data_IF_192895184373
#
_entry.id   IF_192895184373
#
_cell.length_a   1.000
_cell.length_b   1.000
_cell.length_c   1.000
_cell.angle_alpha   90.00
_cell.angle_beta   90.00
_cell.angle_gamma   90.00
#
_symmetry.space_group_name_H-M   'P 1'
#
loop_
_entity.id
_entity.type
_entity.pdbx_description
1 polymer ?
#
# COMPACT_ATOMS: atom_id res chain seq x y z
N UNK A 1 -5.23 2.54 -4.66
CA UNK A 1 -4.90 1.38 -4.18
C UNK A 1 -3.25 1.02 -4.99
N UNK A 2 -2.23 0.94 -4.36
CA UNK A 2 -1.55 0.58 -5.76
C UNK A 2 -0.81 -0.71 -5.57
N UNK A 3 -0.22 -1.71 -6.42
CA UNK A 3 -0.16 -2.78 -6.23
C UNK A 3 1.34 -3.22 -7.11
N UNK A 4 2.63 -3.54 -6.88
CA UNK A 4 3.52 -3.82 -7.22
C UNK A 4 5.07 -3.14 -6.54
N UNK A 5 6.05 -2.80 -7.01
CA UNK A 5 6.27 -2.35 -8.27
C UNK A 5 6.07 -3.64 -9.33
N UNK A 6 6.11 -5.23 -8.68
CA UNK A 6 6.19 -6.50 -9.80
C UNK A 6 5.76 -7.44 -9.11
N UNK A 7 5.74 -8.55 -9.17
CA UNK A 7 5.24 -10.06 -8.65
C UNK A 7 6.66 -10.98 -8.25
N UNK A 8 6.80 -11.31 -7.26
CA UNK A 8 8.24 -12.29 -7.24
C UNK A 8 7.72 -13.47 -7.04
N UNK A 9 8.60 -14.14 -7.35
CA UNK A 9 8.18 -15.99 -6.96
C UNK A 9 8.78 -16.34 -6.16
N UNK A 10 8.01 -17.56 -6.44
CA UNK A 10 8.45 -18.26 -4.36
C UNK A 10 10.08 -18.57 -4.20
N UNK A 11 10.26 -18.81 -5.83
CA UNK A 11 11.86 -19.46 -5.71
C UNK A 11 12.87 -18.29 -5.87
N UNK A 12 12.46 -16.56 -5.77
CA UNK A 12 13.20 -15.97 -5.83
C UNK A 12 13.00 -15.11 -3.70
N UNK A 13 12.54 -16.05 -3.39
CA UNK A 13 12.17 -15.99 -1.85
C UNK A 13 11.71 -16.72 -1.47
N UNK A 14 12.64 -17.38 -0.55
CA UNK A 14 12.22 -18.98 0.00
C UNK A 14 11.82 -19.15 1.01
N UNK A 15 12.11 -17.83 1.94
CA UNK A 15 11.47 -17.30 3.26
C UNK A 15 10.78 -16.01 3.32
N UNK A 16 9.61 -16.02 2.75
CA UNK A 16 8.60 -14.42 2.95
C UNK A 16 7.99 -14.67 4.41
N UNK A 17 8.31 -15.12 5.29
CA UNK A 17 8.39 -14.99 6.83
C UNK A 17 9.28 -13.91 7.39
N UNK A 18 10.34 -13.60 6.89
CA UNK A 18 11.42 -12.81 6.86
C UNK A 18 12.03 -11.61 5.77
N UNK A 19 10.90 -11.00 5.80
CA UNK A 19 11.30 -9.86 5.01
C UNK A 19 10.90 -8.21 5.50
N UNK A 20 11.56 -7.30 5.56
CA UNK A 20 11.37 -6.31 5.81
C UNK A 20 10.64 -5.24 5.49
N UNK A 21 9.55 -4.53 6.38
CA UNK A 21 9.01 -3.77 5.75
C UNK A 21 8.83 -2.18 6.04
N UNK A 22 9.11 -1.27 5.28
CA UNK A 22 9.11 0.33 5.53
C UNK A 22 8.00 1.08 5.08
N UNK A 23 7.32 1.40 6.07
CA UNK A 23 6.44 2.89 5.15
C UNK A 23 7.38 4.38 5.32
N UNK A 24 7.29 5.18 3.79
CA UNK A 24 7.79 6.46 4.28
C UNK A 24 6.45 7.16 3.96
N UNK A 25 6.51 8.65 4.30
CA UNK A 25 5.94 9.69 4.24
C UNK A 25 6.65 10.56 4.07
N UNK A 26 6.80 11.09 3.07
CA UNK A 26 7.41 12.10 2.07
C UNK A 26 8.87 12.27 3.00
N UNK A 27 9.05 10.89 2.60
CA UNK A 27 10.90 10.23 3.10
C UNK A 27 10.94 9.91 4.70
N UNK A 28 9.85 10.40 5.02
CA UNK A 28 10.13 10.11 6.84
C UNK A 28 9.72 8.73 7.09
N UNK A 29 9.73 8.06 7.90
CA UNK A 29 9.59 6.64 8.08
C UNK A 29 8.54 6.80 9.11
N UNK A 30 7.18 6.00 8.80
CA UNK A 30 6.02 5.86 9.81
C UNK A 30 5.92 4.88 10.18
N UNK A 31 6.42 3.70 9.08
CA UNK A 31 6.11 2.05 9.89
C UNK A 31 7.42 1.30 9.46
N UNK A 32 7.62 0.42 10.47
CA UNK A 32 9.21 0.08 9.84
C UNK A 32 8.65 -1.72 11.15
N UNK A 33 9.19 -2.67 10.46
CA UNK A 33 8.85 -3.73 10.93
C UNK A 33 9.59 -5.00 9.77
N UNK A 34 9.06 -6.25 10.25
CA UNK A 34 9.61 -7.49 9.34
C UNK A 34 8.57 -8.16 9.68
N UNK A 35 7.89 -8.95 8.53
CA UNK A 35 6.87 -10.52 8.40
C UNK A 35 6.80 -11.21 9.33
N UNK A 36 8.43 -11.23 10.53
CA UNK A 36 8.04 -12.43 11.39
C UNK A 36 7.55 -12.10 12.49
N UNK A 37 7.16 -10.77 12.56
CA UNK A 37 6.33 -9.82 13.59
C UNK A 37 4.95 -10.56 13.11
N UNK A 38 4.60 -10.95 11.91
CA UNK A 38 2.78 -11.03 11.51
C UNK A 38 2.04 -12.13 12.49
N UNK A 39 1.02 -12.45 13.25
CA UNK A 39 0.22 -13.05 14.04
C UNK A 39 -0.17 -13.94 13.75
N UNK A 40 -0.04 -13.81 12.25
CA UNK A 40 -0.72 -15.25 11.52
C UNK A 40 0.07 -15.27 9.94
N UNK A 41 1.26 -16.44 10.13
CA UNK A 41 1.91 -16.67 9.05
C UNK A 41 1.26 -16.77 7.71
N UNK A 42 2.09 -16.59 6.71
CA UNK A 42 1.43 -16.73 5.08
C UNK A 42 0.61 -17.82 4.81
N UNK A 43 1.03 -19.09 5.43
CA UNK A 43 0.84 -20.33 5.10
C UNK A 43 -0.79 -20.73 5.80
N UNK A 44 -0.90 -20.20 7.44
CA UNK A 44 -2.26 -19.89 8.12
C UNK A 44 -3.60 -19.02 7.62
N UNK A 45 -2.91 -18.23 6.85
CA UNK A 45 -3.79 -17.21 6.26
C UNK A 45 -4.38 -18.32 4.73
N UNK A 46 -3.77 -18.93 4.20
CA UNK A 46 -3.68 -19.63 3.01
C UNK A 46 -4.79 -20.40 3.32
N UNK A 47 -4.64 -21.56 4.53
CA UNK A 47 -5.36 -22.30 4.85
C UNK A 47 -6.83 -22.01 5.41
N UNK A 48 -6.48 -21.02 6.20
CA UNK A 48 -7.68 -20.22 7.19
C UNK A 48 -8.64 -19.92 5.74
N UNK A 49 -8.34 -18.85 5.10
CA UNK A 49 -8.94 -18.28 4.44
C UNK A 49 -9.77 -19.58 3.31
N UNK A 50 -8.53 -20.71 2.72
CA UNK A 50 -9.20 -21.80 1.89
C UNK A 50 -10.53 -22.83 2.54
N UNK A 51 -10.18 -22.67 3.77
CA UNK A 51 -11.51 -23.67 4.70
C UNK A 51 -13.00 -22.86 4.64
N UNK A 52 -12.82 -21.88 3.96
CA UNK A 52 -14.61 -21.31 3.95
C UNK A 52 -14.74 -20.76 2.86
N UNK A 53 -13.71 -20.57 1.89
CA UNK A 53 -13.57 -19.92 0.33
C UNK A 53 -12.94 -20.71 -0.63
N UNK A 54 -13.61 -20.94 -2.18
CA UNK A 54 -12.17 -21.69 -3.23
C UNK A 54 -11.77 -20.84 -3.61
N UNK A 55 -9.88 -20.65 -3.24
CA UNK A 55 -9.19 -19.68 -4.18
C UNK A 55 -8.74 -19.98 -5.24
N UNK A 56 -9.11 -18.88 -6.01
CA UNK A 56 -8.86 -19.43 -7.83
C UNK A 56 -7.22 -18.67 -8.13
N UNK A 57 -7.19 -19.05 -9.07
CA UNK A 57 -5.91 -18.90 -9.83
C UNK A 57 -5.82 -17.10 -10.02
N UNK A 58 -4.95 -16.02 -9.46
CA UNK A 58 -4.95 -14.62 -9.03
C UNK A 58 -5.66 -13.91 -8.11
N UNK A 59 -6.17 -14.44 -7.60
CA UNK A 59 -6.51 -14.29 -6.13
C UNK A 59 -5.23 -13.34 -5.09
N UNK A 60 -5.75 -12.18 -4.59
CA UNK A 60 -5.10 -11.36 -4.26
C UNK A 60 -5.22 -11.44 -2.77
N UNK A 61 -4.38 -11.82 -1.32
CA UNK A 61 -4.58 -11.46 -0.16
C UNK A 61 -3.77 -10.84 0.38
N UNK A 62 -4.51 -9.61 1.33
CA UNK A 62 -3.48 -8.65 1.86
C UNK A 62 -3.66 -8.55 3.18
N UNK A 63 -1.94 -9.47 3.39
CA UNK A 63 -1.66 -10.03 5.04
C UNK A 63 -1.93 -9.14 6.18
N UNK A 64 -2.12 -7.86 5.99
CA UNK A 64 -1.90 -7.18 7.20
C UNK A 64 -1.06 -5.86 6.71
N UNK A 65 -1.11 -4.93 8.10
CA UNK A 65 -0.35 -3.94 7.92
C UNK A 65 0.71 -4.11 9.10
N UNK A 66 1.52 -3.43 9.05
CA UNK A 66 2.85 -3.53 10.64
C UNK A 66 1.65 -2.48 11.54
N UNK A 67 2.68 -1.94 12.92
CA UNK A 67 2.11 -0.77 13.71
C UNK A 67 2.50 0.06 13.01
N UNK A 68 1.79 0.93 13.86
CA UNK A 68 2.10 2.32 13.23
C UNK A 68 1.25 3.29 12.21
N UNK A 69 -0.11 2.84 12.06
CA UNK A 69 -1.24 3.51 11.23
C UNK A 69 -1.23 4.88 11.97
N UNK A 70 -1.50 5.80 10.72
CA UNK A 70 -1.25 7.23 11.07
C UNK A 70 -2.93 7.65 12.31
N UNK A 71 -4.07 6.45 12.07
CA UNK A 71 -4.69 7.19 12.83
C UNK A 71 -4.63 6.63 14.47
N UNK A 72 -4.04 5.54 14.68
CA UNK A 72 -3.23 5.13 16.18
C UNK A 72 -2.23 5.90 16.72
N UNK A 73 -1.57 7.35 16.12
CA UNK A 73 -0.72 7.73 16.26
C UNK A 73 -1.03 9.00 17.49
N UNK A 74 -0.59 9.39 18.44
CA UNK A 74 -0.68 10.81 19.24
C UNK A 74 0.83 11.40 18.61
N UNK A 75 0.28 13.04 18.46
CA UNK A 75 -0.99 13.18 17.04
C UNK A 75 -1.48 12.34 16.23
N UNK A 76 -2.75 12.08 15.66
CA UNK A 76 -2.91 11.06 14.84
C UNK A 76 -1.83 12.26 13.35
N UNK A 77 -1.62 11.29 12.28
CA UNK A 77 -0.87 11.60 11.10
C UNK A 77 -2.16 11.01 9.81
N UNK A 78 -2.05 12.01 9.51
CA UNK A 78 -3.18 11.76 8.16
C UNK A 78 -2.30 12.09 6.70
N UNK A 79 -2.48 11.75 5.18
CA UNK A 79 -2.11 12.35 4.42
C UNK A 79 -2.87 13.25 3.61
N UNK A 80 -2.12 14.11 2.68
CA UNK A 80 -2.54 15.37 2.10
C UNK A 80 -2.33 15.27 0.79
N UNK A 81 -3.39 16.03 -0.23
CA UNK A 81 -2.61 16.50 -1.43
C UNK A 81 -1.45 16.42 -1.38
N UNK A 82 -0.57 16.14 -2.25
CA UNK A 82 0.99 16.88 -2.37
C UNK A 82 1.93 15.75 -1.68
N UNK A 83 1.45 15.10 -0.65
CA UNK A 83 2.13 13.95 0.05
C UNK A 83 2.44 12.80 -0.55
N UNK A 84 4.03 12.15 -0.55
CA UNK A 84 4.28 10.84 -1.33
C UNK A 84 4.28 10.11 -0.42
N UNK A 85 3.54 8.50 -0.43
CA UNK A 85 3.91 7.58 0.51
C UNK A 85 4.33 6.59 -0.62
N UNK A 86 5.59 5.87 0.06
CA UNK A 86 6.10 4.78 -0.35
C UNK A 86 6.54 3.72 0.51
N UNK A 87 5.98 2.49 0.03
CA UNK A 87 6.18 1.41 1.10
C UNK A 87 7.33 0.33 0.05
N UNK A 88 8.08 -0.15 0.92
CA UNK A 88 9.06 -1.37 0.06
C UNK A 88 9.42 -2.22 1.10
N UNK A 89 9.63 -3.21 0.47
CA UNK A 89 9.57 -4.68 1.08
C UNK A 89 11.19 -5.26 0.93
N UNK A 90 12.07 -5.88 1.76
CA UNK A 90 13.11 -6.05 1.35
C UNK A 90 13.11 -7.27 0.60
N UNK A 91 14.12 -7.42 -0.54
CA UNK A 91 14.08 -8.45 -1.58
C UNK A 91 12.96 -8.19 -2.61
N UNK A 92 12.05 -7.55 -2.40
CA UNK A 92 10.73 -7.44 -3.30
C UNK A 92 11.18 -5.67 -4.08
N UNK A 93 11.44 -4.58 -3.35
CA UNK A 93 11.17 -3.15 -3.96
C UNK A 93 10.39 -2.40 -3.35
N UNK A 94 10.65 -1.02 -3.85
CA UNK A 94 9.73 0.16 -2.99
C UNK A 94 8.19 0.75 -4.21
N UNK A 95 7.14 0.97 -3.52
CA UNK A 95 6.03 1.20 -4.45
C UNK A 95 5.83 2.62 -3.84
N UNK A 96 5.71 3.49 -4.86
CA UNK A 96 5.21 5.02 -4.52
C UNK A 96 4.25 5.65 -5.34
N UNK A 97 3.58 6.16 -4.12
CA UNK A 97 2.04 6.92 -4.47
C UNK A 97 2.05 7.85 -4.31
N UNK A 98 2.13 9.38 -5.03
CA UNK A 98 1.42 10.11 -5.06
C UNK A 98 0.33 10.58 -4.27
N UNK A 99 -0.10 11.60 -3.11
CA UNK A 99 -1.37 11.60 -2.67
C UNK A 99 -2.20 12.95 -3.52
N UNK A 100 -2.78 12.89 -4.14
CA UNK A 100 -3.90 13.88 -4.67
C UNK A 100 -5.14 13.97 -4.49
N UNK A 101 -5.51 14.96 -4.73
CA UNK A 101 -7.51 15.27 -3.91
C UNK A 101 -8.09 14.79 -5.32
N UNK A 102 -9.24 14.76 -4.74
CA UNK A 102 -10.06 14.23 -6.11
C UNK A 102 -10.61 15.79 -6.90
N UNK A 103 -10.39 15.61 -8.03
CA UNK A 103 -10.93 16.48 -9.44
C UNK A 103 -12.53 16.68 -9.30
N UNK A 104 -12.48 18.21 -8.99
CA UNK A 104 -13.86 18.55 -8.66
C UNK A 104 -14.17 19.20 -10.78
N UNK A 105 -14.77 17.70 -11.04
CA UNK A 105 -15.18 18.30 -12.53
C UNK A 105 -15.74 19.62 -12.79
N UNK A 106 -16.68 20.07 -11.67
CA UNK A 106 -17.31 20.83 -11.83
C UNK A 106 -16.77 22.94 -11.81
N UNK A 107 -15.69 22.40 -11.47
CA UNK A 107 -14.69 23.68 -11.91
C UNK A 107 -14.13 23.86 -13.32
N UNK A 108 -13.52 22.36 -13.99
CA UNK A 108 -13.12 22.43 -15.04
C UNK A 108 -13.69 23.03 -16.28
N UNK A 109 -14.85 22.75 -16.18
CA UNK A 109 -16.35 23.11 -17.22
C UNK A 109 -16.18 24.83 -17.21
N UNK A 110 -16.22 25.17 -16.03
CA UNK A 110 -16.09 26.57 -15.63
C UNK A 110 -14.73 27.27 -16.71
N UNK A 111 -14.04 26.78 -16.52
CA UNK A 111 -12.52 27.33 -16.93
C UNK A 111 -12.51 27.79 -18.53
N UNK A 112 -13.04 25.79 -19.30
CA UNK A 112 -13.20 25.80 -20.51
C UNK A 112 -14.75 26.39 -21.38
N UNK A 113 -15.19 27.41 -21.03
CA UNK A 113 -16.34 28.45 -21.45
C UNK A 113 -15.57 29.98 -21.57
N UNK A 114 -14.56 30.09 -20.70
CA UNK A 114 -14.14 31.87 -20.38
C UNK A 114 -12.92 32.09 -21.91
N UNK A 115 -12.80 31.02 -22.68
CA UNK A 115 -11.47 31.22 -23.67
C UNK A 115 -11.87 30.80 -25.07
N UNK A 116 -13.11 32.12 -24.98
CA UNK A 116 -13.75 31.43 -26.81
C UNK A 116 -14.27 32.64 -26.93
N UNK A 117 -13.69 34.12 -26.28
CA UNK A 117 -14.04 34.99 -27.08
C UNK A 117 -13.03 35.64 -26.98
N UNK A 118 -12.24 36.07 -28.20
CA UNK A 118 -11.85 37.46 -29.09
C UNK A 118 -10.67 36.96 -29.91
#
# INVERSE_FOLDING_TARGET
>A
MGFGPWLVTPDEIPDPQNLEIMTRLNGREVQHDNTRSMIHSIDKLIAYISAFTTLSPGDVILTGSPGGVGKKRHPPLFMWPGDVVEVEISQIGCLENPVIDEIDDSISSAISVRTSVS
#
